data_IF_071604989499
#
_entry.id   IF_071604989499
#
_cell.length_a   1.000
_cell.length_b   1.000
_cell.length_c   1.000
_cell.angle_alpha   90.00
_cell.angle_beta   90.00
_cell.angle_gamma   90.00
#
_symmetry.space_group_name_H-M   'P 1'
#
loop_
_entity.id
_entity.type
_entity.pdbx_description
1 polymer ?
#
# COMPACT_ATOMS: atom_id res chain seq x y z
N UNK A 1 21.08 -14.85 10.85
CA UNK A 1 20.22 -13.48 10.57
C UNK A 1 19.10 -13.86 10.92
N UNK A 2 18.32 -12.90 11.23
CA UNK A 2 17.24 -12.81 12.06
C UNK A 2 15.83 -12.99 10.82
N UNK A 3 14.72 -13.52 11.70
CA UNK A 3 13.22 -13.70 10.31
C UNK A 3 12.85 -12.26 9.71
N UNK A 4 12.95 -12.21 8.30
CA UNK A 4 12.16 -11.21 7.76
C UNK A 4 10.85 -10.62 7.78
N UNK A 5 10.45 -11.67 8.47
CA UNK A 5 8.69 -11.25 9.10
C UNK A 5 8.86 -10.73 10.48
N UNK A 6 9.78 -11.08 11.45
CA UNK A 6 9.83 -10.81 13.11
C UNK A 6 10.59 -9.08 12.47
N UNK A 7 11.50 -8.90 11.98
CA UNK A 7 12.23 -7.93 11.70
C UNK A 7 11.72 -6.66 10.63
N UNK A 8 11.03 -7.43 9.92
CA UNK A 8 9.64 -6.50 9.85
C UNK A 8 8.38 -6.06 10.35
N UNK A 9 8.22 -6.74 11.43
CA UNK A 9 6.93 -6.61 12.47
C UNK A 9 7.97 -5.75 13.34
N UNK A 10 8.82 -5.86 13.77
CA UNK A 10 9.66 -4.68 14.82
C UNK A 10 9.68 -3.38 13.96
N UNK A 11 9.95 -3.59 13.01
CA UNK A 11 10.34 -1.70 12.02
C UNK A 11 9.29 -1.44 12.07
N UNK A 12 8.00 -1.80 11.79
CA UNK A 12 6.50 -1.49 12.04
C UNK A 12 6.19 -0.84 13.81
N UNK A 13 6.36 -1.61 14.27
CA UNK A 13 6.19 -0.90 15.36
C UNK A 13 7.20 0.22 16.14
N UNK A 14 8.22 -0.48 15.71
CA UNK A 14 9.62 1.04 16.00
C UNK A 14 9.32 2.54 14.99
N UNK A 15 8.76 2.24 13.67
CA UNK A 15 7.92 3.28 12.79
C UNK A 15 7.05 4.44 13.24
N UNK A 16 6.28 3.01 14.18
CA UNK A 16 4.67 3.67 14.97
C UNK A 16 5.00 4.53 16.22
N UNK A 17 6.05 3.69 16.78
CA UNK A 17 6.45 4.71 18.18
C UNK A 17 7.24 5.96 17.74
N UNK A 18 8.05 5.85 16.72
CA UNK A 18 8.93 7.27 16.26
C UNK A 18 8.60 8.09 15.84
N UNK A 19 7.37 7.74 15.04
CA UNK A 19 6.50 8.70 14.28
C UNK A 19 5.72 9.35 15.34
N UNK A 20 5.03 8.56 16.41
CA UNK A 20 4.34 9.27 17.45
C UNK A 20 5.22 10.10 18.48
N UNK A 21 6.48 9.79 18.97
CA UNK A 21 7.45 10.32 19.59
C UNK A 21 7.87 11.56 19.15
N UNK A 22 7.67 11.77 17.35
CA UNK A 22 8.30 13.53 16.66
C UNK A 22 6.92 14.16 16.69
N UNK A 23 5.83 13.55 16.36
CA UNK A 23 4.24 13.78 16.19
C UNK A 23 4.66 14.92 17.29
N UNK A 24 4.37 14.25 19.03
CA UNK A 24 4.16 14.87 19.99
C UNK A 24 5.01 15.63 20.24
N UNK A 25 6.55 15.53 20.46
CA UNK A 25 7.48 16.27 20.66
C UNK A 25 7.32 17.66 19.89
N UNK A 26 7.24 17.82 18.57
CA UNK A 26 6.83 18.69 17.41
C UNK A 26 5.06 19.62 17.88
N UNK A 27 3.85 18.80 18.62
CA UNK A 27 2.99 19.42 18.76
C UNK A 27 3.36 20.06 20.05
N UNK A 28 3.91 19.60 21.03
CA UNK A 28 4.47 19.80 22.35
C UNK A 28 5.03 21.70 22.27
N UNK A 29 6.29 21.76 21.22
CA UNK A 29 7.40 22.46 21.19
C UNK A 29 6.18 23.61 20.03
N UNK A 30 4.80 23.38 19.67
CA UNK A 30 3.99 24.34 18.78
C UNK A 30 3.47 25.28 19.37
N UNK A 31 3.20 26.73 19.27
CA UNK A 31 2.50 27.73 19.64
C UNK A 31 0.83 27.06 19.28
N UNK A 32 0.68 26.70 18.46
CA UNK A 32 -0.74 26.54 18.00
C UNK A 32 -1.22 24.56 17.84
N UNK A 33 -2.68 24.46 18.61
CA UNK A 33 -2.95 23.37 19.40
C UNK A 33 -3.12 22.07 18.06
N UNK A 34 -2.42 22.22 17.00
CA UNK A 34 -2.71 20.98 15.78
C UNK A 34 -1.59 21.78 14.81
N UNK A 35 -0.78 20.87 14.34
CA UNK A 35 0.24 21.01 13.44
C UNK A 35 -0.55 20.88 11.97
N UNK A 36 -0.70 21.89 11.90
CA UNK A 36 -1.18 22.25 10.23
C UNK A 36 -0.79 22.51 9.17
N UNK A 37 -0.33 21.31 7.97
CA UNK A 37 0.58 22.06 7.20
C UNK A 37 -0.66 23.36 6.41
N UNK A 38 0.43 24.10 6.14
CA UNK A 38 -0.04 25.55 5.22
C UNK A 38 -1.24 25.32 4.51
N UNK A 39 -2.36 25.54 4.51
CA UNK A 39 -3.82 25.83 3.68
C UNK A 39 -3.41 26.14 2.46
N UNK A 40 -2.18 26.64 1.86
CA UNK A 40 -2.04 26.68 0.50
C UNK A 40 -1.55 25.55 -0.11
N UNK A 41 -0.83 24.48 0.63
CA UNK A 41 -0.21 23.77 0.13
C UNK A 41 -2.00 22.41 0.42
N UNK A 42 -2.14 22.17 1.29
CA UNK A 42 -3.39 21.51 1.90
C UNK A 42 -5.06 21.77 0.41
N UNK A 43 -4.84 23.22 0.05
CA UNK A 43 -5.82 23.13 -1.26
C UNK A 43 -5.44 23.31 -2.62
N UNK A 44 -3.87 23.44 -2.60
CA UNK A 44 -3.22 22.64 -4.12
C UNK A 44 -3.26 21.15 -4.35
N UNK A 45 -3.07 20.72 -3.07
CA UNK A 45 -2.91 19.00 -3.22
C UNK A 45 -4.26 18.50 -3.74
N UNK A 46 -5.51 18.87 -2.80
CA UNK A 46 -6.64 18.36 -2.74
C UNK A 46 -7.42 18.60 -4.06
N UNK A 47 -7.37 18.89 -5.33
CA UNK A 47 -7.88 19.02 -6.01
C UNK A 47 -7.25 20.08 -7.36
N UNK A 48 -6.40 19.31 -8.34
CA UNK A 48 -5.98 20.24 -9.74
C UNK A 48 -7.26 19.72 -10.50
N UNK A 49 -8.27 20.63 -10.89
CA UNK A 49 -9.40 20.56 -12.15
C UNK A 49 -8.63 21.40 -13.17
N UNK A 50 -7.70 20.48 -13.69
CA UNK A 50 -7.35 20.66 -15.14
C UNK A 50 -8.81 20.78 -15.97
N UNK A 51 -9.00 22.60 -16.68
CA UNK A 51 -9.87 23.55 -16.93
C UNK A 51 -9.94 23.09 -18.24
N UNK A 52 -11.18 22.07 -18.52
CA UNK A 52 -11.27 21.82 -20.05
C UNK A 52 -11.69 20.29 -20.53
N UNK A 53 -11.55 19.26 -19.74
CA UNK A 53 -11.60 17.65 -19.23
C UNK A 53 -13.02 17.50 -17.95
N UNK A 54 -13.08 18.17 -17.37
CA UNK A 54 -13.26 18.24 -16.36
C UNK A 54 -15.21 18.41 -16.40
N UNK A 55 -15.44 19.02 -17.43
CA UNK A 55 -17.04 19.84 -18.14
C UNK A 55 -17.89 18.56 -18.73
N UNK A 56 -17.12 17.04 -18.92
CA UNK A 56 -17.87 15.90 -19.25
C UNK A 56 -19.04 15.47 -18.49
N UNK A 57 -20.11 15.20 -18.27
CA UNK A 57 -20.78 14.96 -16.96
C UNK A 57 -20.56 13.09 -17.42
N UNK A 58 -20.26 12.62 -15.98
CA UNK A 58 -20.26 11.55 -15.52
C UNK A 58 -18.56 11.12 -15.43
N UNK A 59 -18.12 11.15 -16.76
CA UNK A 59 -16.56 10.48 -16.97
C UNK A 59 -15.81 11.51 -16.53
N UNK A 60 -16.07 13.06 -17.11
CA UNK A 60 -14.83 14.11 -16.23
C UNK A 60 -14.79 14.29 -14.97
N UNK A 61 -15.74 14.24 -14.14
CA UNK A 61 -15.90 14.34 -12.54
C UNK A 61 -15.65 13.00 -11.78
N UNK A 62 -15.58 11.63 -12.69
CA UNK A 62 -14.78 9.86 -12.06
C UNK A 62 -13.67 10.54 -12.02
N UNK A 63 -12.99 10.51 -13.54
CA UNK A 63 -11.22 10.64 -13.64
C UNK A 63 -10.89 11.87 -13.63
N UNK A 64 -11.38 12.91 -13.25
CA UNK A 64 -10.71 14.25 -13.26
C UNK A 64 -10.57 14.86 -11.68
N UNK A 65 -10.99 14.60 -11.10
CA UNK A 65 -11.20 15.21 -9.51
C UNK A 65 -10.42 14.42 -8.36
N UNK A 66 -9.89 13.64 -8.85
CA UNK A 66 -8.65 12.63 -8.10
C UNK A 66 -7.40 13.38 -7.54
N UNK A 67 -7.05 13.07 -6.53
CA UNK A 67 -5.61 13.98 -5.58
C UNK A 67 -4.39 13.48 -6.47
N UNK A 68 -3.11 14.36 -7.05
CA UNK A 68 -2.02 14.22 -7.79
C UNK A 68 -1.81 12.36 -7.51
N UNK A 69 -1.71 12.26 -5.84
CA UNK A 69 -1.53 10.99 -5.75
C UNK A 69 -1.97 9.85 -6.20
N UNK A 70 -3.22 10.09 -6.46
CA UNK A 70 -3.83 8.77 -7.08
C UNK A 70 -3.22 8.62 -8.34
N UNK A 71 -3.13 9.42 -9.59
CA UNK A 71 -2.58 9.42 -10.54
C UNK A 71 -0.95 8.89 -10.41
N UNK A 72 -0.32 9.22 -9.11
CA UNK A 72 0.95 8.71 -8.89
C UNK A 72 1.04 6.82 -8.57
N UNK A 73 0.01 6.71 -8.15
CA UNK A 73 -0.02 5.65 -7.67
C UNK A 73 -0.54 4.34 -8.86
N UNK A 74 -1.34 4.69 -9.68
CA UNK A 74 -1.48 4.29 -10.30
C UNK A 74 -0.99 3.89 -11.57
N UNK A 75 0.31 5.13 -11.50
CA UNK A 75 1.89 5.37 -12.76
C UNK A 75 2.99 4.70 -12.00
N UNK A 76 2.30 4.41 -10.85
CA UNK A 76 3.72 3.50 -10.06
C UNK A 76 3.65 2.11 -10.25
N UNK A 77 2.46 2.02 -10.03
CA UNK A 77 1.84 0.30 -9.84
C UNK A 77 2.23 -0.42 -11.47
N UNK A 78 2.08 0.95 -12.52
CA UNK A 78 2.34 0.13 -13.76
C UNK A 78 3.51 0.33 -14.26
N UNK A 79 4.68 1.11 -13.73
CA UNK A 79 5.87 1.28 -13.65
C UNK A 79 6.21 -0.26 -13.29
N UNK A 80 5.98 -0.42 -11.68
CA UNK A 80 5.87 -2.11 -11.30
C UNK A 80 4.95 -3.52 -11.83
N UNK A 81 4.58 -3.27 -12.65
CA UNK A 81 4.04 -3.99 -13.54
C UNK A 81 4.48 -3.95 -15.27
N UNK A 82 5.61 -3.61 -15.57
CA UNK A 82 6.70 -3.56 -16.89
C UNK A 82 7.92 -3.55 -16.08
N UNK A 83 8.32 -3.12 -15.15
CA UNK A 83 9.60 -3.19 -14.23
C UNK A 83 9.70 -4.65 -14.19
N UNK A 84 8.99 -5.38 -13.21
CA UNK A 84 8.86 -6.98 -13.04
C UNK A 84 8.61 -7.77 -14.38
N UNK A 85 7.78 -7.46 -14.88
CA UNK A 85 7.09 -8.29 -16.35
C UNK A 85 8.03 -8.44 -17.69
N UNK A 86 9.00 -6.92 -17.90
CA UNK A 86 9.61 -6.48 -19.58
C UNK A 86 10.71 -6.40 -19.15
N UNK A 87 11.43 -6.14 -17.67
CA UNK A 87 13.03 -6.23 -17.62
C UNK A 87 13.40 -7.35 -17.07
N UNK A 88 15.04 -7.04 -17.94
CA UNK A 88 16.16 -8.17 -17.04
C UNK A 88 16.10 -8.04 -15.52
N UNK A 89 16.46 -6.58 -14.72
CA UNK A 89 16.16 -6.76 -13.62
C UNK A 89 14.82 -7.02 -12.73
N UNK A 90 14.06 -7.15 -13.20
CA UNK A 90 12.49 -8.05 -13.00
C UNK A 90 12.49 -9.28 -12.66
N UNK A 91 13.00 -9.74 -14.17
CA UNK A 91 12.68 -11.24 -14.32
C UNK A 91 13.37 -12.03 -13.10
N UNK A 92 14.93 -11.11 -12.90
CA UNK A 92 15.95 -11.53 -12.34
C UNK A 92 15.47 -11.68 -10.70
N UNK A 93 14.41 -10.54 -10.09
CA UNK A 93 13.71 -10.27 -9.16
C UNK A 93 12.82 -11.82 -8.80
N UNK A 94 11.69 -12.22 -9.58
CA UNK A 94 11.33 -13.09 -9.86
C UNK A 94 12.17 -14.51 -9.41
N UNK A 95 13.21 -14.70 -10.12
CA UNK A 95 13.61 -16.43 -10.59
C UNK A 95 14.16 -16.20 -8.62
N UNK A 96 15.23 -14.84 -8.29
CA UNK A 96 15.27 -14.94 -7.10
C UNK A 96 14.17 -15.12 -5.76
N UNK A 97 12.89 -14.84 -6.21
CA UNK A 97 12.20 -15.11 -5.31
C UNK A 97 11.29 -16.59 -5.39
N UNK A 98 11.42 -17.20 -6.22
CA UNK A 98 11.23 -18.95 -6.80
C UNK A 98 12.13 -19.55 -6.03
N UNK A 99 13.58 -19.35 -6.62
CA UNK A 99 14.88 -20.06 -6.28
C UNK A 99 16.07 -19.35 -6.06
N UNK A 100 16.57 -18.73 -4.70
CA UNK A 100 17.61 -17.62 -4.61
C UNK A 100 19.09 -18.36 -4.80
N UNK A 101 18.72 -19.73 -4.64
CA UNK A 101 19.88 -20.55 -4.78
C UNK A 101 20.29 -20.74 -6.14
N UNK A 102 19.20 -21.45 -7.20
CA UNK A 102 19.04 -21.19 -8.92
C UNK A 102 20.06 -19.88 -9.18
N UNK A 103 19.31 -18.74 -8.48
CA UNK A 103 20.04 -17.41 -9.29
C UNK A 103 21.32 -17.23 -8.61
N UNK A 104 21.49 -17.57 -7.96
CA UNK A 104 23.04 -17.35 -7.65
C UNK A 104 23.56 -18.28 -8.25
N UNK A 105 23.75 -19.72 -8.46
CA UNK A 105 23.91 -20.69 -9.69
C UNK A 105 24.58 -20.06 -11.05
N UNK A 106 23.30 -19.13 -11.44
CA UNK A 106 23.52 -18.96 -12.31
C UNK A 106 24.06 -17.35 -12.59
N UNK A 107 25.03 -17.03 -11.59
CA UNK A 107 25.51 -15.68 -11.18
C UNK A 107 25.08 -14.29 -11.26
N UNK A 108 23.41 -14.45 -10.33
CA UNK A 108 22.96 -13.19 -10.78
C UNK A 108 23.19 -13.04 -8.42
N UNK A 109 23.56 -11.45 -8.73
CA UNK A 109 24.21 -11.43 -7.16
C UNK A 109 22.94 -11.22 -6.37
N UNK A 110 22.13 -12.30 -5.70
CA UNK A 110 21.02 -11.89 -4.82
C UNK A 110 20.75 -11.21 -3.72
N UNK A 111 21.57 -11.01 -3.00
CA UNK A 111 21.95 -10.06 -1.86
C UNK A 111 21.75 -8.27 -2.66
N UNK A 112 22.83 -8.39 -3.48
CA UNK A 112 22.67 -6.73 -4.19
C UNK A 112 21.25 -6.39 -4.50
N UNK A 113 20.19 -7.58 -5.33
CA UNK A 113 19.22 -7.45 -5.78
C UNK A 113 18.25 -7.70 -4.64
N UNK A 114 17.81 -7.92 -3.95
CA UNK A 114 17.15 -8.04 -2.59
C UNK A 114 17.06 -6.90 -2.30
N UNK A 115 18.23 -5.97 -1.70
CA UNK A 115 18.61 -4.82 -0.68
C UNK A 115 18.34 -3.47 -1.67
N UNK A 116 18.25 -3.78 -3.40
CA UNK A 116 17.94 -2.06 -4.01
C UNK A 116 16.05 -2.45 -4.08
N UNK A 117 15.75 -3.77 -4.40
CA UNK A 117 14.03 -4.06 -4.43
C UNK A 117 13.53 -3.52 -3.18
N UNK A 118 14.00 -3.20 -1.86
CA UNK A 118 13.65 -3.37 -0.26
C UNK A 118 13.81 -2.01 -0.43
N UNK A 119 14.67 -1.28 -0.83
CA UNK A 119 14.38 0.15 -1.09
C UNK A 119 13.84 1.11 -1.60
N UNK A 120 13.68 0.55 -2.98
CA UNK A 120 12.49 0.90 -3.72
C UNK A 120 11.06 1.11 -3.42
N UNK A 121 10.99 -0.78 -2.70
CA UNK A 121 9.59 -0.83 -2.44
C UNK A 121 9.09 0.29 -1.03
N UNK A 122 10.28 0.53 0.03
CA UNK A 122 10.58 1.07 0.99
C UNK A 122 9.82 2.72 0.71
N UNK A 123 10.52 3.05 -1.03
CA UNK A 123 10.60 4.26 -0.99
C UNK A 123 8.96 4.59 -1.20
N UNK A 124 8.39 3.80 -1.66
CA UNK A 124 6.69 3.50 -2.39
C UNK A 124 5.89 3.88 -1.30
N UNK A 125 6.66 2.87 -0.71
CA UNK A 125 5.84 2.76 0.81
C UNK A 125 6.01 4.29 1.94
N UNK A 126 7.00 4.67 1.66
CA UNK A 126 6.70 6.38 2.16
C UNK A 126 5.95 7.68 1.56
N UNK A 127 6.23 7.12 0.57
CA UNK A 127 5.12 7.91 -0.65
C UNK A 127 3.52 8.10 -0.23
N UNK A 128 3.40 6.45 0.42
CA UNK A 128 1.98 6.17 0.78
C UNK A 128 1.50 6.44 2.17
N UNK A 129 2.93 6.83 3.07
CA UNK A 129 3.03 7.16 4.22
C UNK A 129 2.62 8.83 4.04
N UNK A 130 3.32 9.62 3.16
CA UNK A 130 2.89 10.98 2.96
C UNK A 130 1.34 11.15 2.34
N UNK A 131 0.91 10.48 1.40
CA UNK A 131 -0.79 10.44 1.04
C UNK A 131 -1.55 10.86 2.54
N UNK A 132 -1.54 9.50 3.16
CA UNK A 132 -1.77 9.08 4.55
C UNK A 132 -2.37 10.80 5.30
N UNK A 133 -0.79 11.17 5.39
CA UNK A 133 -0.64 12.42 6.53
C UNK A 133 -1.09 13.41 5.81
N UNK A 134 -0.89 13.89 4.14
CA UNK A 134 -1.43 14.56 3.83
C UNK A 134 -2.66 15.25 3.16
N UNK A 135 -3.34 13.74 2.95
CA UNK A 135 -4.85 13.95 2.42
C UNK A 135 -5.91 13.26 3.42
N UNK A 136 -5.64 12.19 3.65
CA UNK A 136 -6.61 11.41 4.79
C UNK A 136 -6.84 11.91 6.69
N UNK A 137 -5.59 12.74 6.52
CA UNK A 137 -5.73 13.16 7.75
C UNK A 137 -5.58 14.65 7.79
N UNK A 138 -5.96 15.26 6.02
CA UNK A 138 -6.00 16.60 5.89
C UNK A 138 -5.20 17.93 6.24
N UNK A 139 -3.78 17.61 6.49
CA UNK A 139 -2.32 17.81 6.90
C UNK A 139 -2.51 18.10 8.17
N UNK A 140 -3.33 18.22 9.16
CA UNK A 140 -3.59 17.53 10.53
C UNK A 140 -2.36 16.42 10.96
N UNK A 141 -1.85 16.82 11.72
CA UNK A 141 -1.11 15.59 12.85
C UNK A 141 -2.46 14.96 13.54
N UNK A 142 -2.58 13.23 13.47
CA UNK A 142 -3.14 12.81 14.10
C UNK A 142 -2.29 11.64 14.96
N UNK A 143 -2.11 11.66 16.31
CA UNK A 143 -1.99 10.42 16.96
C UNK A 143 -2.34 8.84 15.80
N UNK A 144 -1.25 8.03 15.72
CA UNK A 144 -1.59 6.67 14.94
C UNK A 144 -2.18 6.79 13.23
N UNK A 145 -2.04 8.06 12.70
CA UNK A 145 -2.83 8.55 11.60
C UNK A 145 -2.62 7.36 10.39
N UNK A 146 -1.56 6.52 10.70
CA UNK A 146 -1.89 5.13 9.79
C UNK A 146 -3.08 4.35 10.01
N UNK A 147 -3.84 4.27 10.96
CA UNK A 147 -4.98 3.67 11.41
C UNK A 147 -5.07 2.64 10.87
N UNK A 148 -3.98 1.61 10.38
CA UNK A 148 -4.45 -0.18 10.14
C UNK A 148 -4.49 -0.07 8.88
N UNK A 149 -4.17 1.34 7.78
CA UNK A 149 -4.01 1.15 6.68
C UNK A 149 -2.82 0.03 5.82
N UNK A 150 -1.97 0.16 6.47
CA UNK A 150 -0.75 -0.59 6.59
C UNK A 150 -1.30 -2.29 6.35
N UNK A 151 -2.08 -2.45 7.53
CA UNK A 151 -2.37 -3.95 6.82
C UNK A 151 -3.58 -4.75 5.95
N UNK A 152 -4.47 -2.98 5.60
CA UNK A 152 -4.83 -3.75 4.72
C UNK A 152 -4.24 -3.47 3.10
N UNK A 153 -3.15 -3.12 3.18
CA UNK A 153 -1.87 -2.99 1.71
C UNK A 153 -1.47 -4.26 1.90
N UNK A 154 -1.42 -5.01 2.93
CA UNK A 154 -0.87 -6.23 3.29
C UNK A 154 -2.07 -7.19 2.35
N UNK A 155 -2.60 -7.00 2.53
CA UNK A 155 -3.99 -8.24 2.79
C UNK A 155 -4.49 -7.60 1.22
N UNK A 156 -4.08 -6.73 0.73
CA UNK A 156 -4.67 -6.31 -0.63
C UNK A 156 -3.68 -6.88 -1.32
N UNK A 157 -2.15 -7.05 -1.34
CA UNK A 157 -0.96 -7.63 -2.05
C UNK A 157 -1.27 -9.21 -1.77
N UNK A 158 -1.96 -9.89 -0.97
CA UNK A 158 -2.28 -11.28 -1.00
C UNK A 158 -3.64 -11.28 -2.03
N UNK A 159 -4.71 -10.35 -1.81
CA UNK A 159 -5.94 -10.24 -2.88
C UNK A 159 -5.73 -10.00 -4.08
N UNK A 160 -4.37 -9.57 -4.60
CA UNK A 160 -3.39 -9.15 -5.90
C UNK A 160 -2.82 -10.59 -6.47
N UNK A 161 -2.90 -11.34 -5.81
CA UNK A 161 -1.61 -12.62 -5.87
C UNK A 161 -0.73 -12.06 -6.28
N UNK A 162 0.08 -11.18 -5.46
CA UNK A 162 1.77 -10.88 -6.04
C UNK A 162 1.76 -9.83 -7.28
N UNK A 163 0.28 -9.50 -8.03
CA UNK A 163 0.60 -8.74 -9.48
C UNK A 163 -0.09 -7.44 -8.83
N UNK A 164 0.90 -6.37 -9.83
CA UNK A 164 0.69 -5.29 -9.66
C UNK A 164 -0.47 -4.59 -10.62
N UNK A 165 -1.11 -5.70 -11.52
CA UNK A 165 -2.37 -4.61 -12.38
C UNK A 165 -3.33 -5.37 -11.70
N UNK A 166 -3.26 -6.26 -11.03
CA UNK A 166 -4.47 -7.35 -9.97
C UNK A 166 -4.56 -6.47 -9.14
N UNK A 167 -3.50 -5.26 -8.41
CA UNK A 167 -3.10 -4.71 -7.31
C UNK A 167 -4.23 -3.60 -7.62
N UNK A 168 -4.51 -2.56 -8.65
CA UNK A 168 -4.61 -1.28 -9.19
C UNK A 168 -6.44 -1.91 -8.79
N UNK A 169 -7.01 -2.89 -9.40
CA UNK A 169 -8.46 -3.19 -9.20
C UNK A 169 -8.65 -3.34 -7.93
N UNK A 170 -8.14 -4.44 -6.75
CA UNK A 170 -8.02 -4.47 -5.50
C UNK A 170 -8.43 -3.19 -4.73
N UNK A 171 -7.76 -2.25 -5.16
CA UNK A 171 -7.54 -0.99 -4.14
C UNK A 171 -8.95 -0.23 -4.69
N UNK A 172 -9.26 -0.16 -5.73
CA UNK A 172 -10.59 0.62 -6.34
C UNK A 172 -11.94 -0.22 -5.10
N UNK A 173 -11.37 -1.79 -5.04
CA UNK A 173 -12.22 -2.25 -4.72
C UNK A 173 -12.71 -2.13 -3.01
N UNK A 174 -11.67 -2.23 -2.40
CA UNK A 174 -10.97 -1.90 -1.29
C UNK A 174 -11.61 -0.42 -0.89
N UNK A 175 -10.96 1.13 -1.56
CA UNK A 175 -11.55 1.84 -1.02
C UNK A 175 -13.11 1.97 -1.44
N UNK A 176 -14.14 1.23 -2.21
CA UNK A 176 -15.30 1.57 -2.66
C UNK A 176 -15.85 0.96 -1.27
N UNK A 177 -15.76 -0.11 -0.53
CA UNK A 177 -15.86 -0.80 0.89
C UNK A 177 -15.93 -0.02 2.12
N UNK A 178 -14.54 0.70 1.66
CA UNK A 178 -14.16 1.53 2.84
C UNK A 178 -14.89 3.07 2.97
N UNK A 179 -15.62 3.80 1.78
CA UNK A 179 -16.31 4.78 1.72
C UNK A 179 -17.96 4.07 1.72
N UNK A 180 -18.43 2.87 1.36
CA UNK A 180 -19.13 2.46 1.65
C UNK A 180 -20.48 2.70 2.79
N UNK A 181 -19.22 2.80 4.27
CA UNK A 181 -19.84 2.84 5.55
C UNK A 181 -20.32 4.18 5.51
N UNK A 182 -20.08 5.04 4.79
CA UNK A 182 -20.61 6.42 5.23
C UNK A 182 -22.09 6.77 4.06
N UNK A 183 -22.16 6.10 3.82
CA UNK A 183 -23.43 5.77 2.50
C UNK A 183 -24.72 5.24 3.12
N UNK A 184 -24.27 4.49 4.23
CA UNK A 184 -25.75 3.63 5.17
C UNK A 184 -26.46 4.34 5.87
N UNK A 185 -27.52 5.12 5.45
CA UNK A 185 -28.15 6.36 6.26
C UNK A 185 -28.21 5.24 7.91
N UNK A 186 -28.06 5.51 8.97
CA UNK A 186 -28.58 5.31 10.36
C UNK A 186 -30.12 4.94 10.74
N UNK A 187 -31.20 4.93 9.95
CA UNK A 187 -32.48 5.61 10.01
C UNK A 187 -33.50 4.66 10.30
N UNK A 188 -32.46 3.08 10.04
CA UNK A 188 -33.36 2.05 9.57
C UNK A 188 -32.86 1.09 10.61
N UNK A 189 -32.02 0.37 10.76
CA UNK A 189 -31.21 -0.43 11.50
C UNK A 189 -30.24 0.57 11.96
N UNK A 190 -29.53 0.30 13.58
CA UNK A 190 -28.85 0.88 14.59
C UNK A 190 -27.74 -0.21 14.23
N UNK A 191 -26.77 -0.71 13.44
CA UNK A 191 -25.76 -1.54 12.75
C UNK A 191 -24.96 -0.89 13.55
N UNK A 192 -24.32 -1.32 14.77
CA UNK A 192 -22.88 -0.48 15.20
C UNK A 192 -21.72 -0.29 14.18
N UNK A 193 -21.05 0.91 14.25
CA UNK A 193 -19.69 1.02 13.16
C UNK A 193 -19.10 -0.20 12.97
N UNK A 194 -18.52 -0.78 13.96
CA UNK A 194 -18.00 -2.08 13.78
C UNK A 194 -18.01 -3.03 13.02
N UNK A 195 -19.41 -3.70 12.98
CA UNK A 195 -19.72 -3.95 12.01
C UNK A 195 -19.41 -3.90 10.17
N UNK A 196 -19.90 -2.34 9.91
CA UNK A 196 -18.48 -1.60 8.49
C UNK A 196 -17.62 -1.81 8.40
N UNK A 197 -17.06 -1.30 10.03
CA UNK A 197 -15.29 -1.77 9.55
C UNK A 197 -14.48 -2.82 9.62
N UNK A 198 -15.51 -3.97 10.08
CA UNK A 198 -15.16 -5.60 9.37
C UNK A 198 -15.21 -5.92 7.84
N UNK A 199 -16.01 -5.19 7.33
CA UNK A 199 -16.50 -5.37 5.85
C UNK A 199 -15.74 -5.98 4.61
N UNK A 200 -14.26 -4.90 4.84
CA UNK A 200 -13.17 -5.34 4.08
C UNK A 200 -12.58 -6.07 4.47
N UNK A 201 -12.70 -6.76 5.56
CA UNK A 201 -11.80 -7.83 6.44
C UNK A 201 -12.50 -9.34 5.94
N UNK A 202 -14.00 -9.23 6.34
CA UNK A 202 -14.23 -10.48 5.92
C UNK A 202 -14.62 -10.73 4.12
N UNK A 203 -14.29 -9.45 3.49
CA UNK A 203 -14.58 -9.74 1.98
C UNK A 203 -12.97 -10.09 1.70
N UNK A 204 -12.22 -9.74 2.65
CA UNK A 204 -10.69 -10.19 2.11
C UNK A 204 -10.98 -11.61 2.33
N UNK A 205 -11.10 -12.19 3.58
CA UNK A 205 -11.12 -13.38 3.77
C UNK A 205 -12.28 -14.69 2.52
N UNK A 206 -13.39 -14.37 2.48
CA UNK A 206 -14.00 -14.59 1.38
C UNK A 206 -13.57 -14.69 0.06
N UNK A 207 -12.74 -13.99 -0.58
CA UNK A 207 -11.98 -13.91 -1.74
C UNK A 207 -10.90 -14.58 -1.40
N UNK A 208 -10.43 -15.05 -0.13
CA UNK A 208 -9.20 -15.80 -0.09
C UNK A 208 -9.57 -16.92 0.24
N UNK A 209 -10.40 -17.25 0.51
CA UNK A 209 -11.12 -18.39 0.58
C UNK A 209 -11.46 -19.23 -0.99
N UNK A 210 -12.09 -18.40 -1.79
CA UNK A 210 -12.90 -18.12 -2.68
C UNK A 210 -11.46 -19.02 -3.95
N UNK A 211 -10.23 -17.75 -3.88
CA UNK A 211 -9.03 -18.37 -4.28
C UNK A 211 -7.83 -19.39 -3.99
N UNK A 212 -7.80 -19.41 -3.11
CA UNK A 212 -7.80 -20.66 -2.59
C UNK A 212 -8.61 -22.07 -2.69
N UNK A 213 -9.03 -21.78 -2.97
CA UNK A 213 -10.18 -23.56 -3.63
C UNK A 213 -9.91 -22.94 -5.43
N UNK A 214 -9.64 -22.57 -5.87
CA UNK A 214 -9.34 -22.56 -7.04
C UNK A 214 -8.14 -22.64 -8.35
N UNK A 215 -6.88 -22.95 -6.50
CA UNK A 215 -5.76 -23.18 -7.03
C UNK A 215 -5.49 -23.02 -8.02
N UNK A 216 -5.11 -21.58 -8.31
CA UNK A 216 -4.53 -21.58 -9.72
C UNK A 216 -2.60 -20.91 -9.23
N UNK A 217 -2.11 -22.10 -9.67
CA UNK A 217 -0.34 -21.78 -9.81
C UNK A 217 0.31 -20.73 -10.57
N UNK A 218 -0.52 -19.88 -11.41
CA UNK A 218 -0.07 -18.90 -12.07
C UNK A 218 -0.28 -17.81 -11.23
N UNK A 219 0.60 -17.00 -10.60
CA UNK A 219 0.86 -15.90 -9.26
C UNK A 219 0.80 -16.40 -7.55
N UNK A 220 0.99 -17.15 -7.43
CA UNK A 220 1.40 -18.00 -6.37
C UNK A 220 1.82 -17.05 -5.32
N UNK A 221 2.12 -17.27 -4.10
CA UNK A 221 3.91 -16.45 -3.47
C UNK A 221 4.61 -16.85 -3.99
N UNK A 222 5.70 -16.51 -3.98
CA UNK A 222 7.14 -16.50 -4.20
C UNK A 222 7.54 -17.51 -3.41
N UNK A 223 8.47 -18.84 -3.66
CA UNK A 223 8.12 -19.98 -2.62
C UNK A 223 9.76 -19.50 -1.67
N UNK A 224 10.37 -18.54 -1.80
CA UNK A 224 11.52 -18.09 -1.28
C UNK A 224 10.86 -16.81 -0.21
N UNK A 225 9.62 -16.29 -0.35
CA UNK A 225 9.11 -15.10 0.24
C UNK A 225 9.30 -15.43 2.02
N UNK A 226 10.28 -14.59 2.69
CA UNK A 226 10.34 -14.90 4.21
C UNK A 226 11.33 -15.73 4.43
N UNK A 227 11.71 -16.62 3.61
CA UNK A 227 13.14 -17.30 3.49
C UNK A 227 14.14 -16.93 3.79
N UNK A 228 14.62 -16.86 4.94
CA UNK A 228 16.46 -16.73 4.69
C UNK A 228 17.13 -17.63 3.26
N UNK A 229 17.98 -16.62 2.84
CA UNK A 229 19.03 -17.29 1.75
C UNK A 229 20.40 -17.12 2.16
N UNK A 230 20.81 -18.60 2.58
CA UNK A 230 22.47 -18.44 2.84
C UNK A 230 23.28 -19.39 1.62
N UNK A 231 23.93 -18.82 1.29
CA UNK A 231 25.30 -18.73 0.16
C UNK A 231 25.91 -20.34 0.42
N UNK A 232 25.99 -20.31 2.12
CA UNK A 232 27.22 -21.93 1.89
C UNK A 232 26.50 -23.30 2.30
N UNK A 233 25.04 -23.17 2.47
CA UNK A 233 23.77 -24.07 1.93
C UNK A 233 23.76 -24.76 0.67
N UNK A 234 24.88 -25.43 0.17
CA UNK A 234 24.84 -25.46 -0.81
C UNK A 234 24.49 -27.33 -0.93
#
# INVERSE_FOLDING_TARGET
MADQNVTGLTLTIFGTGLSNFVGEYMLVNSASSSLKLPEKITATISNINIPGLSSIPVVGQLFFQYNPFVYLGILAAILCGIYLNHTKMGLNLRAIGENPAAADAAGIKVTKIKYINILLGGGICGIGGAYSSMIICGGVWMSNSVNGLGWIAVALVIFASWSPTKAIFGSFIFGAFNILKYYFPKTWITIPSAFYDMLPFVITALVLVITSIRKSKENSQPASCGVNYFREER
#
